data_IF_637056706586
#
_entry.id   IF_637056706586
#
_cell.length_a   1.000
_cell.length_b   1.000
_cell.length_c   1.000
_cell.angle_alpha   90.00
_cell.angle_beta   90.00
_cell.angle_gamma   90.00
#
_symmetry.space_group_name_H-M   'P 1'
#
loop_
_entity.id
_entity.type
_entity.pdbx_description
1 polymer ?
#
# COMPACT_ATOMS: atom_id res chain seq x y z
N UNK A 1 -13.57 -34.12 29.31
CA UNK A 1 -12.55 -33.12 30.07
C UNK A 1 -11.29 -32.85 28.57
N UNK A 2 -12.21 -32.46 27.36
CA UNK A 2 -12.18 -31.06 27.09
C UNK A 2 -11.24 -30.66 26.48
N UNK A 3 -10.89 -30.38 25.50
CA UNK A 3 -10.08 -30.20 24.12
C UNK A 3 -9.60 -28.28 23.93
N UNK A 4 -8.60 -27.70 24.97
CA UNK A 4 -8.59 -26.18 24.60
C UNK A 4 -7.55 -25.59 24.00
N UNK A 5 -6.65 -26.78 22.92
CA UNK A 5 -5.27 -26.36 22.85
C UNK A 5 -5.44 -25.67 21.50
N UNK A 6 -6.49 -26.10 20.90
CA UNK A 6 -6.40 -25.30 19.48
C UNK A 6 -6.87 -23.80 19.10
N UNK A 7 -7.22 -23.19 20.15
CA UNK A 7 -7.26 -21.96 20.57
C UNK A 7 -6.89 -20.56 20.61
N UNK A 8 -5.88 -20.84 20.87
CA UNK A 8 -4.32 -20.17 21.60
C UNK A 8 -3.93 -19.73 20.79
N UNK A 9 -3.14 -21.09 19.72
CA UNK A 9 -2.70 -20.29 18.13
C UNK A 9 -2.90 -19.62 17.40
N UNK A 10 -4.61 -19.95 17.29
CA UNK A 10 -5.33 -19.27 16.50
C UNK A 10 -5.38 -17.35 17.22
N UNK A 11 -5.67 -17.37 18.06
CA UNK A 11 -6.17 -16.01 18.45
C UNK A 11 -4.54 -15.29 18.74
N UNK A 12 -3.28 -15.72 18.73
CA UNK A 12 -2.19 -15.72 18.73
C UNK A 12 -1.97 -14.75 17.49
N UNK A 13 -2.01 -15.33 16.46
CA UNK A 13 -1.68 -15.08 15.15
C UNK A 13 -3.08 -13.86 14.76
N UNK A 14 -3.93 -13.65 15.11
CA UNK A 14 -5.02 -12.52 15.02
C UNK A 14 -4.14 -11.65 15.51
N UNK A 15 -4.22 -11.78 16.80
CA UNK A 15 -3.30 -10.63 17.55
C UNK A 15 -2.35 -9.85 16.79
N UNK A 16 -1.36 -11.42 16.57
CA UNK A 16 -0.10 -10.57 15.30
C UNK A 16 -0.23 -9.60 14.33
N UNK A 17 -1.38 -10.16 13.51
CA UNK A 17 -1.54 -9.37 12.61
C UNK A 17 -2.31 -8.03 12.77
N UNK A 18 -3.29 -8.05 13.98
CA UNK A 18 -4.08 -6.56 14.46
C UNK A 18 -2.65 -5.81 14.79
N UNK A 19 -1.71 -6.28 15.57
CA UNK A 19 -0.69 -5.40 15.80
C UNK A 19 0.30 -5.10 14.65
N UNK A 20 0.66 -5.55 14.08
CA UNK A 20 1.47 -5.35 12.93
C UNK A 20 0.54 -4.23 12.19
N UNK A 21 -1.10 -5.03 12.00
CA UNK A 21 -1.84 -3.47 11.15
C UNK A 21 -1.70 -2.31 11.76
N UNK A 22 -1.64 -2.13 13.14
CA UNK A 22 -1.90 -1.22 14.55
C UNK A 22 -0.31 -0.62 14.52
N UNK A 23 0.53 -1.38 14.09
CA UNK A 23 2.18 -0.77 14.34
C UNK A 23 2.68 -0.22 12.78
N UNK A 24 1.62 -0.43 11.72
CA UNK A 24 1.62 0.33 10.24
C UNK A 24 1.66 1.62 9.91
N UNK A 25 2.73 2.42 10.45
CA UNK A 25 3.24 3.64 10.46
C UNK A 25 3.37 3.74 8.57
N UNK A 26 2.13 4.37 7.83
CA UNK A 26 2.74 4.63 6.44
C UNK A 26 4.14 5.09 6.45
N UNK A 27 5.10 4.61 6.10
CA UNK A 27 6.40 5.32 5.87
C UNK A 27 6.75 6.29 5.55
N UNK A 28 5.85 7.45 4.99
CA UNK A 28 5.62 8.49 5.12
C UNK A 28 4.84 9.25 5.34
N UNK A 29 4.73 10.81 6.18
CA UNK A 29 3.64 11.48 6.18
C UNK A 29 3.82 12.49 4.60
N UNK A 30 3.68 11.58 3.71
CA UNK A 30 2.98 12.63 2.65
C UNK A 30 1.37 11.99 2.86
N UNK A 31 0.93 13.80 2.66
CA UNK A 31 -0.58 13.74 2.74
C UNK A 31 -0.58 13.49 1.14
N UNK A 32 -1.17 12.23 0.98
CA UNK A 32 -1.98 11.78 -0.29
C UNK A 32 -2.44 12.83 -0.97
N UNK A 33 -2.06 13.58 -1.29
CA UNK A 33 -2.94 14.76 -2.07
C UNK A 33 -2.76 14.90 -3.54
N UNK A 34 -3.78 15.41 -4.53
CA UNK A 34 -3.89 15.14 -6.06
C UNK A 34 -2.98 15.58 -6.88
N UNK A 35 -1.72 15.72 -6.48
CA UNK A 35 -0.23 16.55 -7.04
C UNK A 35 0.98 15.74 -5.90
N UNK A 36 0.65 14.87 -5.58
CA UNK A 36 1.97 14.21 -4.83
C UNK A 36 2.74 13.41 -5.78
N UNK A 37 3.90 13.69 -5.95
CA UNK A 37 4.98 12.68 -7.18
C UNK A 37 5.41 11.62 -5.67
N UNK A 38 5.13 10.17 -6.45
CA UNK A 38 5.48 9.05 -5.80
C UNK A 38 6.14 8.12 -6.12
N UNK A 39 7.35 7.19 -5.54
CA UNK A 39 8.09 6.25 -6.14
C UNK A 39 7.45 5.38 -6.46
N UNK A 40 7.56 4.31 -7.45
CA UNK A 40 6.90 3.16 -7.45
C UNK A 40 8.34 2.41 -7.41
N UNK A 41 7.72 1.30 -6.17
CA UNK A 41 8.29 -0.21 -6.49
C UNK A 41 9.36 -0.76 -7.15
N UNK A 42 8.19 -0.61 -8.39
CA UNK A 42 8.57 -1.06 -9.77
C UNK A 42 7.67 -0.48 -11.09
N UNK A 43 8.53 -0.26 -12.18
CA UNK A 43 8.19 0.00 -12.97
C UNK A 43 7.22 -0.16 -13.60
N UNK A 44 6.20 0.25 -14.20
CA UNK A 44 5.00 -0.21 -15.21
C UNK A 44 5.34 -0.71 -16.51
N UNK A 45 6.01 -0.59 -16.83
CA UNK A 45 7.02 -1.30 -17.60
C UNK A 45 8.40 -0.77 -18.09
N UNK A 46 9.15 -2.15 -19.18
CA UNK A 46 10.68 -1.47 -18.87
C UNK A 46 11.29 0.23 -19.20
N UNK A 47 10.12 0.34 -20.22
CA UNK A 47 10.92 2.19 -20.45
C UNK A 47 9.93 3.44 -19.43
N UNK A 48 9.24 2.39 -18.63
CA UNK A 48 8.40 3.47 -17.88
C UNK A 48 8.87 4.27 -16.53
N UNK A 49 8.92 5.32 -16.39
CA UNK A 49 9.58 6.20 -15.31
C UNK A 49 9.14 5.06 -13.90
N UNK A 50 9.81 5.50 -12.54
CA UNK A 50 9.62 5.12 -11.23
C UNK A 50 9.19 5.95 -10.53
N UNK A 51 8.53 6.63 -11.31
CA UNK A 51 8.11 8.15 -10.39
C UNK A 51 6.43 8.13 -11.14
N UNK A 52 5.49 8.19 -10.32
CA UNK A 52 4.27 8.59 -10.34
C UNK A 52 3.77 10.00 -9.91
N UNK A 53 3.01 10.67 -10.28
CA UNK A 53 2.24 11.69 -9.92
C UNK A 53 0.46 11.53 -9.76
N UNK A 54 0.50 10.90 -8.47
CA UNK A 54 -1.28 10.93 -7.64
C UNK A 54 -2.07 12.00 -8.71
N UNK A 55 -3.32 11.71 -9.34
CA UNK A 55 -4.12 12.70 -9.52
C UNK A 55 -5.27 12.11 -9.09
N UNK A 56 -5.97 10.87 -8.40
CA UNK A 56 -7.23 10.87 -7.66
C UNK A 56 -7.25 10.00 -6.80
N UNK A 57 -7.75 9.66 -5.30
CA UNK A 57 -7.84 8.54 -4.90
C UNK A 57 -9.23 7.92 -5.24
N UNK A 58 -9.13 6.89 -5.96
CA UNK A 58 -10.15 6.00 -5.97
C UNK A 58 -10.85 5.06 -5.30
N UNK A 59 -10.15 4.67 -3.87
CA UNK A 59 -10.59 4.07 -3.06
C UNK A 59 -9.47 4.35 -1.70
N UNK A 60 -9.77 3.84 -0.58
CA UNK A 60 -9.04 3.73 0.60
C UNK A 60 -7.71 3.23 0.16
N UNK A 61 -7.23 2.24 -0.58
CA UNK A 61 -6.01 1.48 -0.99
C UNK A 61 -5.69 1.66 -2.45
N UNK A 62 -6.55 2.39 -3.62
CA UNK A 62 -6.24 2.36 -4.85
C UNK A 62 -6.16 3.86 -5.13
N UNK A 63 -5.20 4.57 -6.12
CA UNK A 63 -4.96 5.43 -6.40
C UNK A 63 -5.19 5.16 -8.08
N UNK A 64 -5.64 6.73 -8.60
CA UNK A 64 -4.93 6.56 -10.16
C UNK A 64 -3.56 7.38 -9.94
N UNK A 65 -3.36 7.26 -10.42
CA UNK A 65 -1.61 7.95 -11.10
C UNK A 65 -1.26 7.96 -12.72
N UNK A 66 -0.56 9.13 -12.66
CA UNK A 66 0.52 9.21 -14.20
C UNK A 66 1.94 8.85 -14.10
N UNK A 67 2.06 8.15 -14.82
CA UNK A 67 3.69 8.01 -14.86
C UNK A 67 4.11 8.45 -16.11
N UNK A 68 5.27 9.19 -16.23
CA UNK A 68 5.89 10.06 -17.60
C UNK A 68 5.73 8.80 -18.83
N UNK A 69 5.73 9.20 -19.70
CA UNK A 69 5.96 7.87 -21.02
C UNK A 69 5.16 6.67 -20.87
N UNK A 70 4.42 6.63 -19.87
CA UNK A 70 3.64 5.61 -19.64
C UNK A 70 1.86 6.04 -19.62
N UNK A 71 1.72 6.80 -19.20
CA UNK A 71 0.68 7.45 -18.93
C UNK A 71 -0.45 6.92 -17.58
N UNK A 72 -1.80 6.99 -17.68
CA UNK A 72 -2.32 6.86 -16.46
C UNK A 72 -2.55 5.40 -16.13
N UNK A 73 -2.31 5.33 -14.49
CA UNK A 73 -2.13 3.98 -14.14
C UNK A 73 -2.97 3.53 -13.01
N UNK A 74 -3.66 2.39 -12.55
CA UNK A 74 -4.01 2.05 -11.42
C UNK A 74 -3.18 1.71 -10.30
N UNK A 75 -2.54 2.48 -8.88
CA UNK A 75 -2.19 1.87 -8.11
C UNK A 75 -2.29 1.36 -6.97
N UNK A 76 -1.71 0.47 -6.24
CA UNK A 76 -2.38 0.52 -4.95
C UNK A 76 -1.62 0.87 -3.71
N UNK A 77 -1.64 1.42 -2.58
CA UNK A 77 -0.82 1.75 -1.91
C UNK A 77 0.36 0.75 -1.14
N UNK A 78 0.28 -0.36 -1.67
CA UNK A 78 0.97 -1.26 -1.25
C UNK A 78 2.52 -0.87 -2.57
N UNK A 79 2.22 -0.78 -3.89
CA UNK A 79 3.38 -0.44 -4.93
C UNK A 79 3.52 0.63 -4.94
N UNK A 80 3.96 2.01 -4.18
CA UNK A 80 4.35 2.99 -4.12
C UNK A 80 4.61 3.76 -2.77
N UNK A 81 5.77 4.37 -2.70
CA UNK A 81 6.35 4.77 -1.20
C UNK A 81 6.37 6.32 -1.39
N UNK A 82 7.07 6.91 -0.21
CA UNK A 82 8.07 8.38 -0.15
C UNK A 82 9.06 7.58 0.55
#
# INVERSE_FOLDING_TARGET
>A
MSSQITDSAAQTALALERAIASGWKPVCHITYNRDAWVKLLHPPSEYGFNEAKLLCQESNDTWVAWVPEYGEVRLDKSQFYC
#
